data_IF_851939882944
#
_entry.id   IF_851939882944
#
_cell.length_a   1.000
_cell.length_b   1.000
_cell.length_c   1.000
_cell.angle_alpha   90.00
_cell.angle_beta   90.00
_cell.angle_gamma   90.00
#
_symmetry.space_group_name_H-M   'P 1'
#
loop_
_entity.id
_entity.type
_entity.pdbx_description
1 polymer ?
#
# COMPACT_ATOMS: atom_id res chain seq x y z
N UNK A 1 5.99 9.64 -59.74
CA UNK A 1 7.22 8.77 -58.92
C UNK A 1 8.34 9.19 -58.35
N UNK A 2 8.34 9.43 -57.17
CA UNK A 2 9.65 9.62 -56.21
C UNK A 2 9.70 10.87 -54.95
N UNK A 3 9.03 11.43 -54.62
CA UNK A 3 8.67 12.62 -53.39
C UNK A 3 7.36 11.89 -52.59
N UNK A 4 6.21 11.06 -52.97
CA UNK A 4 5.61 10.99 -52.11
C UNK A 4 5.96 9.65 -51.32
N UNK A 5 7.06 8.54 -51.22
CA UNK A 5 7.62 7.70 -50.21
C UNK A 5 8.42 7.73 -49.04
N UNK A 6 8.66 9.43 -49.11
CA UNK A 6 9.42 10.01 -47.71
C UNK A 6 8.80 9.74 -46.89
N UNK A 7 7.78 10.77 -46.65
CA UNK A 7 7.02 11.48 -45.80
C UNK A 7 6.24 10.10 -44.69
N UNK A 8 6.48 8.83 -45.28
CA UNK A 8 5.72 7.95 -44.59
C UNK A 8 6.32 7.55 -43.25
N UNK A 9 7.85 7.51 -43.29
CA UNK A 9 8.92 6.99 -42.62
C UNK A 9 9.09 7.85 -41.29
N UNK A 10 8.58 8.65 -41.11
CA UNK A 10 9.14 9.95 -40.20
C UNK A 10 7.72 9.99 -38.83
N UNK A 11 6.66 8.63 -38.88
CA UNK A 11 5.70 8.83 -37.50
C UNK A 11 5.98 7.77 -37.05
N UNK A 12 7.15 6.80 -36.74
CA UNK A 12 7.44 5.48 -36.75
C UNK A 12 8.66 6.51 -35.05
N UNK A 13 8.09 7.08 -34.43
CA UNK A 13 9.13 7.14 -33.14
C UNK A 13 8.24 6.05 -32.33
N UNK A 14 8.59 5.30 -31.71
CA UNK A 14 8.14 4.13 -30.79
C UNK A 14 8.40 5.36 -29.96
N UNK A 15 6.99 5.49 -29.27
CA UNK A 15 6.98 6.14 -27.47
C UNK A 15 7.38 5.13 -26.91
N UNK A 16 8.91 5.38 -26.94
CA UNK A 16 9.38 4.48 -25.47
C UNK A 16 8.31 4.78 -24.11
N UNK A 17 7.33 3.68 -23.98
CA UNK A 17 6.78 3.90 -22.87
C UNK A 17 7.56 3.29 -21.84
N UNK A 18 7.89 4.29 -20.83
CA UNK A 18 8.54 3.94 -19.39
C UNK A 18 7.99 2.85 -18.96
N UNK A 19 8.23 1.57 -19.00
CA UNK A 19 7.63 0.81 -17.82
C UNK A 19 7.50 0.99 -16.55
N UNK A 20 6.73 1.09 -15.99
CA UNK A 20 6.33 1.46 -14.83
C UNK A 20 7.02 0.76 -13.60
N UNK A 21 7.87 1.53 -12.89
CA UNK A 21 8.99 0.70 -12.08
C UNK A 21 7.97 -0.37 -10.99
N UNK A 22 8.38 -1.48 -11.13
CA UNK A 22 7.90 -2.86 -10.08
C UNK A 22 8.22 -2.48 -9.03
N UNK A 23 7.13 -2.38 -7.98
CA UNK A 23 7.31 -1.95 -6.40
C UNK A 23 7.57 -3.51 -5.87
N UNK A 24 8.15 -3.74 -4.95
CA UNK A 24 7.80 -4.68 -3.77
C UNK A 24 7.20 -6.09 -3.75
N UNK A 25 5.98 -4.86 -3.58
CA UNK A 25 4.53 -5.84 -3.48
C UNK A 25 3.94 -6.48 -4.55
N UNK A 26 3.84 -6.07 -5.99
CA UNK A 26 3.78 -6.21 -7.01
C UNK A 26 5.18 -7.73 -7.69
N UNK A 27 6.31 -7.19 -7.05
CA UNK A 27 7.19 -8.80 -7.29
C UNK A 27 6.40 -9.99 -6.18
N UNK A 28 6.41 -9.57 -5.21
CA UNK A 28 5.83 -10.88 -4.47
C UNK A 28 4.34 -11.60 -4.95
N UNK A 29 3.36 -10.87 -5.66
CA UNK A 29 2.49 -11.38 -6.45
C UNK A 29 3.33 -12.37 -7.36
N UNK A 30 4.30 -12.14 -8.16
CA UNK A 30 4.85 -13.02 -9.37
C UNK A 30 5.92 -14.33 -8.59
N UNK A 31 6.58 -13.39 -7.42
CA UNK A 31 7.50 -14.54 -6.99
C UNK A 31 6.64 -15.84 -5.77
N UNK A 32 6.03 -15.44 -5.34
CA UNK A 32 5.20 -16.59 -4.15
C UNK A 32 3.70 -16.43 -4.01
N UNK A 33 3.06 -16.45 -5.74
CA UNK A 33 1.75 -16.30 -5.66
C UNK A 33 0.87 -16.73 -4.68
N UNK A 34 1.22 -18.28 -4.44
CA UNK A 34 0.69 -19.20 -3.54
C UNK A 34 0.44 -18.76 -2.20
N UNK A 35 0.91 -17.69 -1.52
CA UNK A 35 0.93 -17.25 -0.27
C UNK A 35 -0.20 -16.17 0.06
N UNK A 36 -0.83 -15.41 -1.46
CA UNK A 36 -1.84 -14.85 -0.93
C UNK A 36 -2.82 -14.89 -2.61
N UNK A 37 -3.50 -16.71 -2.48
CA UNK A 37 -3.96 -17.15 -3.47
C UNK A 37 -5.29 -16.61 -2.40
N UNK A 38 -6.31 -16.50 -3.63
CA UNK A 38 -8.29 -16.60 -3.04
C UNK A 38 -8.31 -17.56 -2.03
N UNK A 39 -9.00 -17.43 -0.67
CA UNK A 39 -9.38 -18.40 0.25
C UNK A 39 -8.39 -18.47 1.54
N UNK A 40 -6.84 -17.79 1.00
CA UNK A 40 -5.84 -17.59 1.89
C UNK A 40 -6.15 -16.55 3.23
N UNK A 41 -5.46 -16.78 4.22
CA UNK A 41 -5.75 -16.45 5.55
C UNK A 41 -4.29 -15.65 5.38
N UNK A 42 -4.62 -14.64 5.61
CA UNK A 42 -3.58 -13.25 5.56
C UNK A 42 -3.50 -12.49 6.62
N UNK A 43 -2.56 -11.67 7.46
CA UNK A 43 -2.77 -11.14 8.76
C UNK A 43 -1.62 -9.60 7.98
N UNK A 44 -2.01 -8.59 8.64
CA UNK A 44 -1.47 -7.19 8.88
C UNK A 44 -1.08 -6.90 10.01
N UNK A 45 -0.08 -6.95 10.14
CA UNK A 45 0.58 -6.65 11.81
C UNK A 45 1.10 -4.90 12.01
N UNK A 46 1.02 -4.75 12.71
CA UNK A 46 1.63 -3.03 13.35
C UNK A 46 2.09 -3.28 14.88
N UNK A 47 3.65 -2.83 15.12
CA UNK A 47 4.02 -2.98 16.10
C UNK A 47 5.00 -3.60 16.33
N UNK A 48 5.48 -4.34 17.78
CA UNK A 48 6.43 -5.19 17.78
C UNK A 48 8.29 -5.54 17.48
N UNK A 49 7.97 -3.75 16.81
CA UNK A 49 9.07 -3.48 15.81
C UNK A 49 10.23 -2.87 16.74
N UNK A 50 10.64 -2.72 17.90
CA UNK A 50 11.15 -2.29 19.67
C UNK A 50 12.22 -3.10 19.94
N UNK A 51 13.43 -2.68 19.99
CA UNK A 51 13.97 -3.21 20.94
C UNK A 51 13.97 -4.06 22.01
N UNK A 52 13.02 -3.91 22.70
CA UNK A 52 12.29 -4.37 24.11
C UNK A 52 10.94 -5.06 23.24
N UNK A 53 11.19 -6.25 24.00
CA UNK A 53 9.73 -7.73 23.31
C UNK A 53 8.46 -7.47 24.18
N UNK A 54 8.59 -5.99 24.83
CA UNK A 54 7.25 -5.79 25.46
C UNK A 54 6.13 -4.90 24.66
N UNK A 55 6.62 -4.88 23.31
CA UNK A 55 5.42 -3.55 22.86
C UNK A 55 4.45 -4.66 22.00
N UNK A 56 2.83 -4.33 22.22
CA UNK A 56 2.07 -5.07 21.51
C UNK A 56 2.07 -5.40 20.37
N UNK A 57 2.34 -6.52 19.39
CA UNK A 57 1.33 -6.46 18.32
C UNK A 57 -0.04 -6.15 17.91
N UNK A 58 -0.04 -5.49 17.19
CA UNK A 58 -1.65 -5.24 16.77
C UNK A 58 -1.77 -5.90 15.09
N UNK A 59 -3.28 -6.14 15.12
CA UNK A 59 -3.09 -6.90 14.26
C UNK A 59 -4.92 -6.88 13.29
N UNK A 60 -4.44 -6.47 11.75
CA UNK A 60 -6.23 -6.90 10.96
C UNK A 60 -5.62 -8.46 10.60
N UNK A 61 -6.79 -9.36 10.31
CA UNK A 61 -6.93 -10.83 9.84
C UNK A 61 -7.82 -11.12 8.83
N UNK A 62 -7.95 -11.43 7.78
CA UNK A 62 -8.65 -12.05 6.61
C UNK A 62 -7.96 -12.65 5.85
N UNK A 63 -9.48 -12.92 4.78
CA UNK A 63 -9.45 -13.90 3.70
C UNK A 63 -9.15 -13.08 2.35
N UNK A 64 -8.04 -13.70 1.48
CA UNK A 64 -8.08 -12.92 0.59
C UNK A 64 -8.95 -12.93 -0.35
N UNK A 65 -9.37 -12.32 -1.07
CA UNK A 65 -10.91 -12.40 -2.17
C UNK A 65 -10.08 -12.24 -3.78
N UNK A 66 -9.00 -11.20 -3.62
CA UNK A 66 -8.21 -11.06 -5.04
C UNK A 66 -6.83 -10.57 -5.34
N UNK A 67 -5.89 -10.71 -5.79
CA UNK A 67 -5.01 -10.45 -5.99
C UNK A 67 -4.59 -9.06 -7.45
N UNK A 68 -3.97 -8.24 -7.67
CA UNK A 68 -4.00 -7.64 -8.75
C UNK A 68 -3.00 -6.66 -9.32
N UNK A 69 -2.05 -6.89 -9.98
CA UNK A 69 -1.02 -5.83 -10.17
C UNK A 69 -1.49 -4.42 -11.15
N UNK A 70 -1.18 -3.34 -10.46
CA UNK A 70 -2.12 -2.05 -11.08
C UNK A 70 -0.75 -1.24 -11.16
N UNK A 71 -1.05 -0.38 -12.29
CA UNK A 71 -0.09 0.60 -12.19
C UNK A 71 -0.80 2.28 -11.40
N UNK A 72 0.09 2.48 -10.48
CA UNK A 72 -0.47 3.76 -10.03
C UNK A 72 0.33 4.96 -9.94
N UNK A 73 -0.20 6.22 -10.06
CA UNK A 73 0.62 7.26 -9.71
C UNK A 73 1.21 7.67 -8.50
N UNK A 74 2.43 7.99 -8.30
CA UNK A 74 2.57 8.27 -7.23
C UNK A 74 3.04 9.87 -7.08
N UNK A 75 2.36 10.19 -6.33
CA UNK A 75 2.13 11.96 -6.29
C UNK A 75 2.90 12.20 -4.95
N UNK A 76 2.78 13.51 -4.44
CA UNK A 76 3.77 14.24 -3.29
C UNK A 76 3.05 13.47 -1.95
N UNK A 77 3.99 12.93 -1.21
CA UNK A 77 3.13 13.11 0.30
C UNK A 77 2.78 13.35 1.11
N UNK A 78 1.79 13.97 1.75
CA UNK A 78 0.94 15.61 2.47
C UNK A 78 1.82 15.15 3.65
N UNK A 79 2.81 16.54 3.71
CA UNK A 79 3.37 17.20 4.69
C UNK A 79 2.64 18.16 5.26
N UNK A 80 2.87 18.16 6.56
CA UNK A 80 2.27 18.95 7.77
C UNK A 80 3.87 20.08 8.11
N UNK A 81 3.83 21.53 7.76
CA UNK A 81 4.52 22.14 7.96
C UNK A 81 5.16 22.24 9.12
N UNK A 82 6.24 22.18 9.59
CA UNK A 82 6.61 22.29 11.18
C UNK A 82 6.50 20.79 11.91
N UNK A 83 6.28 20.13 11.64
CA UNK A 83 5.30 18.97 12.42
C UNK A 83 6.10 17.54 11.79
N UNK A 84 6.51 16.83 12.66
CA UNK A 84 7.21 15.34 12.16
C UNK A 84 5.60 14.23 12.55
N UNK A 85 6.06 13.06 12.05
CA UNK A 85 4.72 12.26 11.60
C UNK A 85 4.25 11.87 13.39
N UNK A 86 5.48 12.22 14.41
CA UNK A 86 5.15 11.77 15.78
C UNK A 86 3.87 12.77 16.05
N UNK A 87 4.13 13.78 15.68
CA UNK A 87 3.20 15.55 15.93
C UNK A 87 1.93 15.73 15.36
N UNK A 88 1.75 14.37 14.14
CA UNK A 88 0.71 14.62 13.16
C UNK A 88 -0.64 14.19 14.75
N UNK A 89 -1.50 15.28 14.36
CA UNK A 89 -3.02 14.86 15.20
C UNK A 89 -3.24 13.11 14.04
N UNK A 90 -4.45 12.84 14.47
CA UNK A 90 -5.08 11.28 13.65
C UNK A 90 -5.44 11.86 12.57
N UNK A 91 -5.86 13.19 12.17
CA UNK A 91 -6.56 13.62 10.91
C UNK A 91 -5.22 13.93 9.93
N UNK A 92 -4.27 14.12 10.44
CA UNK A 92 -3.31 14.74 9.22
C UNK A 92 -2.61 13.46 9.45
N UNK A 93 -2.49 12.27 10.13
CA UNK A 93 -2.01 10.67 10.05
C UNK A 93 -2.66 10.33 8.81
N UNK A 94 -4.21 10.58 9.13
CA UNK A 94 -4.69 9.73 7.69
C UNK A 94 -4.22 10.13 6.74
N UNK A 95 -4.46 11.41 5.94
CA UNK A 95 -4.14 11.97 5.10
C UNK A 95 -2.94 11.46 4.42
N UNK A 96 -1.71 11.55 5.48
CA UNK A 96 -0.52 11.03 5.24
C UNK A 96 -0.39 9.35 4.54
N UNK A 97 -1.02 8.94 5.37
CA UNK A 97 -1.66 6.75 5.43
C UNK A 97 -2.33 6.86 3.93
N UNK A 98 -3.04 7.48 3.64
CA UNK A 98 -4.40 6.94 2.52
C UNK A 98 -3.58 7.48 1.20
N UNK A 99 -2.48 8.14 1.42
CA UNK A 99 -1.52 8.64 -0.17
C UNK A 99 -0.50 7.90 -0.40
N UNK A 100 -0.36 7.21 0.98
CA UNK A 100 0.63 5.93 0.61
C UNK A 100 0.29 5.04 -0.62
N UNK A 101 1.67 4.21 -1.54
CA UNK A 101 2.52 4.82 -1.28
C UNK A 101 3.28 6.29 -2.03
N UNK A 102 3.61 6.99 -2.07
CA UNK A 102 3.71 8.24 -2.14
C UNK A 102 5.46 8.90 -2.21
N UNK A 103 5.18 9.75 -2.75
CA UNK A 103 7.15 10.14 -3.21
C UNK A 103 7.48 11.36 -2.66
N UNK A 104 8.68 11.58 -2.21
CA UNK A 104 9.25 12.43 -1.33
C UNK A 104 8.98 13.92 -1.85
N UNK A 105 9.16 15.29 -0.84
CA UNK A 105 9.34 16.53 -1.71
C UNK A 105 10.48 16.82 -2.93
N UNK A 106 11.31 16.45 -2.56
CA UNK A 106 11.94 16.33 -3.74
C UNK A 106 12.30 15.34 -5.12
N UNK A 107 11.60 14.24 -4.24
CA UNK A 107 11.90 13.56 -5.77
C UNK A 107 10.46 13.47 -6.08
N UNK A 108 10.95 13.11 -7.98
CA UNK A 108 10.09 13.01 -9.46
C UNK A 108 8.63 12.21 -9.00
N UNK A 109 7.53 12.61 -9.22
CA UNK A 109 6.18 11.81 -9.38
C UNK A 109 6.67 10.84 -10.52
N UNK A 110 6.04 9.50 -10.43
CA UNK A 110 6.59 8.61 -11.58
C UNK A 110 5.03 7.73 -11.18
N UNK A 111 4.65 6.68 -12.17
CA UNK A 111 3.97 5.45 -12.42
C UNK A 111 4.91 4.00 -11.84
N UNK A 112 4.31 4.20 -10.90
CA UNK A 112 4.98 2.34 -10.36
C UNK A 112 3.57 1.13 -10.56
N UNK A 113 4.39 0.06 -10.12
CA UNK A 113 3.35 -1.33 -10.51
C UNK A 113 3.57 -1.55 -9.40
N UNK A 114 2.20 -1.79 -8.79
CA UNK A 114 1.42 -2.25 -6.91
C UNK A 114 0.82 -3.53 -7.12
N UNK A 115 1.68 -4.68 -6.10
CA UNK A 115 0.61 -5.44 -5.60
C UNK A 115 -0.45 -5.16 -5.17
N UNK A 116 -1.73 -5.54 -5.48
CA UNK A 116 -2.67 -5.57 -4.53
C UNK A 116 -3.47 -6.34 -4.04
N UNK A 117 -4.07 -6.55 -2.92
CA UNK A 117 -4.47 -7.94 -2.35
C UNK A 117 -5.77 -6.76 -1.66
N UNK A 118 -7.12 -7.80 -2.06
CA UNK A 118 -8.33 -7.42 -1.32
C UNK A 118 -8.76 -8.30 -0.89
N UNK A 119 -9.38 -8.03 0.50
CA UNK A 119 -9.39 -8.93 2.25
C UNK A 119 -10.61 -8.76 1.95
N UNK A 120 -11.08 -10.11 2.89
CA UNK A 120 -12.59 -9.54 3.77
C UNK A 120 -11.58 -9.55 5.16
N UNK A 121 -12.22 -8.97 6.05
CA UNK A 121 -11.77 -8.73 7.10
C UNK A 121 -12.54 -10.12 8.21
N UNK A 122 -12.11 -10.42 9.20
CA UNK A 122 -12.30 -11.52 10.16
C UNK A 122 -11.74 -10.93 11.08
N UNK A 123 -10.76 -10.61 11.58
CA UNK A 123 -10.38 -10.75 13.09
C UNK A 123 -9.51 -9.23 13.05
N UNK A 124 -9.52 -8.41 14.06
CA UNK A 124 -8.21 -7.51 14.23
C UNK A 124 -8.69 -6.84 15.87
N UNK A 125 -7.15 -6.74 16.04
CA UNK A 125 -6.60 -6.29 17.21
C UNK A 125 -5.68 -4.27 16.97
N UNK A 126 -6.71 -3.53 18.27
CA UNK A 126 -5.69 -2.34 18.02
C UNK A 126 -5.42 -1.27 18.77
N UNK A 127 -4.48 -0.14 18.93
CA UNK A 127 -3.70 0.37 19.80
C UNK A 127 -5.19 1.31 20.43
N UNK A 128 -5.24 1.48 21.73
CA UNK A 128 -6.15 2.45 22.26
C UNK A 128 -5.40 3.70 22.97
N UNK A 129 -3.92 3.57 23.11
CA UNK A 129 -3.33 4.51 23.86
C UNK A 129 -2.79 5.84 23.05
N UNK A 130 -3.21 6.66 23.44
CA UNK A 130 -2.98 8.18 22.79
C UNK A 130 -2.09 8.39 21.76
N UNK A 131 -1.05 7.64 22.21
CA UNK A 131 0.38 7.92 21.69
C UNK A 131 0.31 7.33 20.40
N UNK A 132 -0.23 5.87 20.11
CA UNK A 132 -0.93 5.18 18.96
C UNK A 132 -1.39 6.00 17.61
N UNK A 133 -2.00 7.08 18.15
CA UNK A 133 -2.93 8.03 17.20
C UNK A 133 -2.63 8.29 15.55
N UNK A 134 -0.72 8.23 15.80
CA UNK A 134 -0.30 8.69 14.52
C UNK A 134 1.07 7.68 14.26
N UNK A 135 1.00 6.34 14.87
CA UNK A 135 1.80 6.17 14.97
C UNK A 135 1.84 4.39 13.99
N UNK A 136 0.63 4.66 13.30
CA UNK A 136 -0.18 3.13 12.63
C UNK A 136 -1.39 3.15 12.03
N UNK A 137 -1.76 2.70 11.03
CA UNK A 137 -3.08 2.41 10.47
C UNK A 137 -4.34 1.70 11.41
N UNK A 138 -3.61 0.83 12.12
CA UNK A 138 -4.83 0.76 13.15
C UNK A 138 -4.82 1.21 14.58
N UNK A 139 -6.01 2.15 15.04
CA UNK A 139 -6.00 2.56 16.06
C UNK A 139 -7.88 2.34 16.60
N UNK A 140 -8.40 2.35 17.65
CA UNK A 140 -9.42 2.42 18.15
C UNK A 140 -10.50 1.65 17.22
N UNK A 141 -10.41 0.15 17.22
CA UNK A 141 -11.12 0.13 16.01
C UNK A 141 -11.37 0.76 14.49
N UNK A 142 -10.34 1.33 14.27
CA UNK A 142 -10.11 2.17 12.41
C UNK A 142 -9.13 1.32 12.33
N UNK A 143 -9.18 1.20 11.01
CA UNK A 143 -8.15 1.27 9.65
C UNK A 143 -8.28 2.68 8.73
N UNK A 144 -7.22 3.16 9.39
CA UNK A 144 -6.67 4.70 8.86
C UNK A 144 -8.10 5.62 9.14
N UNK A 145 -9.09 5.67 8.51
CA UNK A 145 -10.33 6.62 8.42
C UNK A 145 -11.44 5.84 8.22
N UNK A 146 -11.19 4.41 8.15
CA UNK A 146 -12.74 3.64 8.54
C UNK A 146 -12.54 2.70 9.31
N UNK A 147 -13.92 2.31 10.36
CA UNK A 147 -14.44 2.01 11.22
C UNK A 147 -14.24 -0.01 11.06
N UNK A 148 -13.63 -0.60 11.92
CA UNK A 148 -13.29 -1.87 11.22
C UNK A 148 -14.46 -2.70 11.77
N UNK A 149 -15.40 -3.46 10.82
CA UNK A 149 -16.06 -4.54 10.61
C UNK A 149 -15.83 -6.00 9.97
N UNK A 150 -16.93 -6.59 10.55
CA UNK A 150 -16.58 -8.35 9.95
C UNK A 150 -16.81 -8.00 8.81
N UNK A 151 -16.56 -8.84 7.87
CA UNK A 151 -17.04 -9.10 6.42
C UNK A 151 -16.57 -8.07 5.70
N UNK A 152 -16.44 -6.62 5.86
CA UNK A 152 -15.74 -5.46 5.18
C UNK A 152 -14.32 -5.90 4.50
N UNK A 153 -15.22 -5.31 2.90
CA UNK A 153 -13.49 -5.42 2.56
C UNK A 153 -12.17 -4.12 2.60
N UNK A 154 -11.54 -4.54 2.40
CA UNK A 154 -10.18 -3.68 2.42
C UNK A 154 -9.47 -4.17 1.57
N UNK A 155 -8.33 -2.86 1.14
CA UNK A 155 -7.15 -3.42 -0.31
C UNK A 155 -5.87 -2.81 0.95
N UNK A 156 -4.45 -3.79 0.33
CA UNK A 156 -3.40 -3.59 1.52
C UNK A 156 -2.49 -3.54 -0.05
N UNK A 157 -1.52 -2.95 -0.02
CA UNK A 157 0.10 -3.91 -0.90
C UNK A 157 0.10 -5.27 -0.28
N UNK A 158 0.66 -6.11 -1.15
CA UNK A 158 0.80 -7.41 -0.97
C UNK A 158 2.07 -7.52 -0.16
N UNK A 159 3.25 -6.58 -0.43
CA UNK A 159 4.54 -6.77 0.76
C UNK A 159 3.93 -6.33 2.76
N UNK A 160 2.97 -5.98 2.33
CA UNK A 160 2.55 -5.78 3.84
C UNK A 160 1.70 -6.90 4.61
N UNK A 161 1.73 -7.98 4.02
CA UNK A 161 0.87 -8.90 4.31
C UNK A 161 1.39 -10.15 4.94
N UNK A 162 1.59 -10.47 5.91
CA UNK A 162 2.02 -11.96 6.16
C UNK A 162 0.69 -13.06 6.36
N UNK A 163 1.09 -14.74 5.57
CA UNK A 163 0.51 -15.56 6.16
C UNK A 163 -0.06 -15.51 7.67
N UNK A 164 -1.09 -16.19 7.66
CA UNK A 164 -1.64 -16.10 9.38
C UNK A 164 -0.59 -17.59 9.60
N UNK A 165 -0.29 -17.80 11.08
CA UNK A 165 -0.06 -18.65 11.78
C UNK A 165 -0.53 -19.89 11.26
N UNK A 166 0.07 -21.19 11.45
CA UNK A 166 -1.29 -22.10 11.51
C UNK A 166 -1.77 -22.60 12.53
#
# INVERSE_FOLDING_TARGET
MRILIVALALLATPALAVEPLLRPSARLLFKEPEMLQSGRCVVYEEGGAGWVMTDPVFYLKGEVLATDVRSRHLGKCPVVPGKNIEQYSRAEFNRQALAYPCVGPEAAERDEQIGIVRLRVSEWETPYARKAANAGRLYRGMFIDRALKKDMEIELEADLLGVCGQ
#
